data_IF_972675767741
#
_entry.id   IF_972675767741
#
_cell.length_a   1.000
_cell.length_b   1.000
_cell.length_c   1.000
_cell.angle_alpha   90.00
_cell.angle_beta   90.00
_cell.angle_gamma   90.00
#
_symmetry.space_group_name_H-M   'P 1'
#
loop_
_entity.id
_entity.type
_entity.pdbx_description
1 polymer ?
#
# COMPACT_ATOMS: atom_id res chain seq x y z
N UNK A 1 -19.39 23.99 -68.19
CA UNK A 1 -20.36 23.21 -67.12
C UNK A 1 -19.10 21.75 -67.11
N UNK A 2 -18.05 22.23 -65.82
CA UNK A 2 -17.38 20.78 -65.51
C UNK A 2 -18.55 19.65 -64.69
N UNK A 3 -17.74 18.78 -64.78
CA UNK A 3 -17.87 17.53 -64.31
C UNK A 3 -17.95 17.48 -62.91
N UNK A 4 -18.99 17.54 -61.77
CA UNK A 4 -18.61 17.27 -60.45
C UNK A 4 -18.10 15.71 -60.62
N UNK A 5 -17.17 15.27 -60.06
CA UNK A 5 -16.64 14.15 -59.34
C UNK A 5 -16.89 13.28 -58.58
N UNK A 6 -17.85 12.75 -57.83
CA UNK A 6 -18.13 12.32 -56.79
C UNK A 6 -17.02 11.37 -56.25
N UNK A 7 -16.03 11.31 -55.32
CA UNK A 7 -15.19 10.72 -54.85
C UNK A 7 -15.66 9.56 -54.21
N UNK A 8 -16.74 8.06 -54.46
CA UNK A 8 -17.16 7.23 -53.76
C UNK A 8 -16.05 6.59 -53.34
N UNK A 9 -15.22 6.91 -52.69
CA UNK A 9 -14.38 5.72 -52.03
C UNK A 9 -15.29 5.51 -50.47
N UNK A 10 -15.98 4.36 -50.29
CA UNK A 10 -16.43 3.66 -49.82
C UNK A 10 -15.71 4.24 -48.45
N UNK A 11 -17.01 3.81 -47.15
CA UNK A 11 -16.74 4.07 -46.25
C UNK A 11 -16.74 2.23 -45.33
N UNK A 12 -15.47 2.01 -45.90
CA UNK A 12 -14.68 0.48 -45.27
C UNK A 12 -14.78 0.96 -43.43
N UNK A 13 -16.12 0.56 -43.21
CA UNK A 13 -15.97 0.04 -41.68
C UNK A 13 -14.90 -0.76 -41.36
N UNK A 14 -13.82 -0.40 -40.94
CA UNK A 14 -12.83 -0.58 -40.41
C UNK A 14 -13.12 -1.95 -39.70
N UNK A 15 -13.16 -2.79 -39.92
CA UNK A 15 -13.04 -3.64 -38.48
C UNK A 15 -11.85 -4.15 -37.74
N UNK A 16 -12.47 -4.00 -36.41
CA UNK A 16 -11.29 -3.78 -35.39
C UNK A 16 -10.13 -4.84 -35.50
N UNK A 17 -9.15 -4.87 -35.49
CA UNK A 17 -8.02 -5.45 -35.45
C UNK A 17 -8.14 -6.48 -34.35
N UNK A 18 -7.81 -7.98 -34.72
CA UNK A 18 -8.33 -9.00 -33.40
C UNK A 18 -7.37 -8.83 -31.95
N UNK A 19 -5.72 -7.92 -32.10
CA UNK A 19 -5.34 -7.22 -31.66
C UNK A 19 -6.13 -6.31 -30.81
N UNK A 20 -7.19 -5.39 -31.29
CA UNK A 20 -8.16 -4.19 -30.33
C UNK A 20 -8.90 -5.33 -29.32
N UNK A 21 -9.76 -5.75 -30.08
CA UNK A 21 -10.99 -6.59 -29.31
C UNK A 21 -10.20 -7.96 -28.07
N UNK A 22 -9.02 -8.19 -28.59
CA UNK A 22 -8.58 -8.40 -27.14
C UNK A 22 -8.00 -7.29 -25.92
N UNK A 23 -7.23 -6.50 -26.42
CA UNK A 23 -7.18 -5.52 -25.56
C UNK A 23 -8.35 -5.11 -25.01
N UNK A 24 -9.55 -4.55 -25.40
CA UNK A 24 -10.36 -4.41 -24.98
C UNK A 24 -11.38 -5.40 -23.45
N UNK A 25 -11.00 -7.25 -24.36
CA UNK A 25 -11.28 -7.67 -23.33
C UNK A 25 -10.42 -7.57 -22.16
N UNK A 26 -9.47 -7.90 -22.14
CA UNK A 26 -8.84 -7.74 -21.06
C UNK A 26 -8.91 -6.36 -20.01
N UNK A 27 -9.27 -5.34 -20.52
CA UNK A 27 -9.84 -4.10 -19.86
C UNK A 27 -10.97 -4.34 -19.10
N UNK A 28 -12.00 -4.82 -20.11
CA UNK A 28 -13.28 -5.18 -19.18
C UNK A 28 -13.21 -6.35 -18.23
N UNK A 29 -12.49 -7.11 -18.52
CA UNK A 29 -11.90 -8.42 -17.25
C UNK A 29 -11.56 -7.84 -15.98
N UNK A 30 -10.16 -6.88 -16.26
CA UNK A 30 -9.65 -5.68 -15.30
C UNK A 30 -10.80 -4.86 -14.33
N UNK A 31 -11.48 -4.01 -15.11
CA UNK A 31 -12.27 -3.32 -14.48
C UNK A 31 -13.57 -4.11 -13.43
N UNK A 32 -13.55 -5.08 -14.27
CA UNK A 32 -15.14 -6.34 -13.81
C UNK A 32 -14.17 -6.84 -11.86
N UNK A 33 -12.50 -6.79 -12.13
CA UNK A 33 -12.00 -7.57 -11.03
C UNK A 33 -11.67 -6.68 -9.98
N UNK A 34 -11.51 -5.08 -10.71
CA UNK A 34 -11.37 -4.13 -9.64
C UNK A 34 -12.61 -3.79 -8.91
N UNK A 35 -13.57 -4.32 -9.35
CA UNK A 35 -15.22 -3.33 -8.95
C UNK A 35 -15.09 -3.84 -7.87
N UNK A 36 -15.85 -2.78 -6.15
CA UNK A 36 -16.50 -3.47 -5.35
C UNK A 36 -17.91 -3.31 -5.16
N UNK A 37 -18.05 -4.57 -5.04
CA UNK A 37 -19.79 -4.86 -5.02
C UNK A 37 -20.48 -3.77 -3.82
N UNK A 38 -20.04 -3.71 -2.89
CA UNK A 38 -20.65 -2.84 -1.53
C UNK A 38 -20.99 -1.86 -2.05
N UNK A 39 -19.61 -1.28 -2.22
CA UNK A 39 -18.89 0.62 -2.43
C UNK A 39 -19.76 0.84 -3.84
N UNK A 40 -20.26 0.03 -4.70
CA UNK A 40 -20.54 -0.04 -5.89
C UNK A 40 -19.48 1.39 -6.73
N UNK A 41 -18.54 0.87 -6.42
CA UNK A 41 -17.96 1.84 -7.16
C UNK A 41 -16.08 0.45 -8.02
N UNK A 42 -15.10 1.49 -8.86
CA UNK A 42 -14.20 0.94 -9.15
C UNK A 42 -12.99 1.16 -8.24
N UNK A 43 -12.53 0.05 -7.61
CA UNK A 43 -10.83 0.40 -7.19
C UNK A 43 -9.69 0.44 -7.68
N UNK A 44 -9.50 1.68 -7.42
CA UNK A 44 -7.81 1.92 -8.01
C UNK A 44 -6.95 0.66 -7.49
N UNK A 45 -5.73 0.97 -8.01
CA UNK A 45 -4.58 0.18 -7.63
C UNK A 45 -4.26 -0.10 -6.19
N UNK A 46 -3.85 -1.04 -5.75
CA UNK A 46 -3.59 -1.40 -4.29
C UNK A 46 -4.47 -0.88 -3.24
N UNK A 47 -6.24 -0.58 -3.96
CA UNK A 47 -7.22 -0.30 -3.40
C UNK A 47 -7.66 -1.66 -2.68
N UNK A 48 -8.33 -1.29 -1.23
CA UNK A 48 -9.14 -2.65 -1.20
C UNK A 48 -10.69 -2.19 0.05
N UNK A 49 -11.72 -2.98 -0.09
CA UNK A 49 -12.82 -2.52 0.78
C UNK A 49 -12.63 -3.15 2.33
N UNK A 50 -13.08 -2.04 3.22
CA UNK A 50 -12.55 -2.75 4.85
C UNK A 50 -14.04 -2.56 4.93
N UNK A 51 -14.60 -4.15 5.70
CA UNK A 51 -16.18 -4.13 5.85
C UNK A 51 -16.01 -3.52 7.09
N UNK A 52 -14.88 -3.56 7.98
CA UNK A 52 -15.35 -2.90 9.61
C UNK A 52 -15.53 -1.11 9.54
N UNK A 53 -14.88 -0.50 8.60
CA UNK A 53 -15.36 0.87 7.88
C UNK A 53 -16.35 1.10 6.90
N UNK A 54 -16.78 -0.11 6.35
CA UNK A 54 -17.63 -0.54 5.30
C UNK A 54 -17.35 0.55 4.27
N UNK A 55 -15.80 0.88 3.65
CA UNK A 55 -15.50 1.87 2.57
C UNK A 55 -14.63 1.12 1.89
N UNK A 56 -14.06 1.62 0.88
CA UNK A 56 -12.70 1.47 0.09
C UNK A 56 -12.03 2.58 0.35
N UNK A 57 -10.67 1.63 0.41
CA UNK A 57 -9.19 2.80 1.08
C UNK A 57 -8.32 2.76 -0.19
N UNK A 58 -8.26 3.99 -0.10
CA UNK A 58 -6.92 4.06 -1.59
C UNK A 58 -5.54 3.26 -0.49
N UNK A 59 -4.59 2.82 -1.49
CA UNK A 59 -3.43 2.17 -0.80
C UNK A 59 -3.76 1.47 0.39
N UNK A 60 -4.53 0.35 0.19
CA UNK A 60 -4.73 0.15 1.42
C UNK A 60 -3.79 -0.57 2.70
N UNK A 61 -3.59 -0.21 4.00
CA UNK A 61 -2.48 -0.88 4.81
C UNK A 61 -3.14 -1.98 5.64
N UNK A 62 -3.84 -1.28 6.84
CA UNK A 62 -4.54 -2.31 7.78
C UNK A 62 -6.00 -1.55 8.03
N UNK A 63 -6.62 -2.23 8.46
CA UNK A 63 -7.71 -1.45 9.46
C UNK A 63 -7.21 -1.91 11.49
N UNK A 64 -6.65 -0.74 11.74
CA UNK A 64 -5.99 -0.32 13.17
C UNK A 64 -7.18 -0.58 14.33
N UNK A 65 -7.18 -1.39 15.07
CA UNK A 65 -8.23 -1.76 15.87
C UNK A 65 -7.73 -0.46 17.34
N UNK A 66 -6.50 -0.04 17.07
CA UNK A 66 -6.20 1.07 18.14
C UNK A 66 -6.64 2.24 17.85
N UNK A 67 -7.06 2.69 16.66
CA UNK A 67 -7.16 4.55 16.09
C UNK A 67 -8.78 3.88 15.62
N UNK A 68 -9.15 2.95 15.73
CA UNK A 68 -10.69 2.53 15.21
C UNK A 68 -10.79 2.81 13.69
N UNK A 69 -9.89 2.90 13.45
CA UNK A 69 -9.71 3.20 11.48
C UNK A 69 -8.66 2.46 10.62
N UNK A 70 -9.03 3.02 9.44
CA UNK A 70 -8.29 2.25 8.25
C UNK A 70 -6.98 3.16 8.31
N UNK A 71 -5.79 2.22 8.46
CA UNK A 71 -4.91 3.19 7.37
C UNK A 71 -4.20 2.73 6.28
N UNK A 72 -4.44 4.11 5.28
CA UNK A 72 -4.49 4.22 3.63
C UNK A 72 -3.53 5.55 3.71
N UNK A 73 -3.43 5.44 2.17
CA UNK A 73 -3.15 6.80 1.67
C UNK A 73 -3.34 8.56 2.39
N UNK A 74 -4.59 8.04 2.57
CA UNK A 74 -4.96 9.59 3.34
C UNK A 74 -4.17 9.61 4.66
N UNK A 75 -3.92 8.81 5.25
CA UNK A 75 -3.27 9.02 6.94
C UNK A 75 -1.94 8.12 6.73
N UNK A 76 -1.32 7.33 6.35
CA UNK A 76 -0.68 6.81 6.34
C UNK A 76 0.68 7.42 7.09
N UNK A 77 1.19 8.71 6.50
CA UNK A 77 2.27 9.85 7.66
C UNK A 77 1.80 10.02 8.37
N UNK A 78 0.15 10.44 9.01
CA UNK A 78 -0.14 10.99 10.52
C UNK A 78 0.21 9.37 11.92
N UNK A 79 -0.25 8.07 11.02
CA UNK A 79 0.29 7.05 11.34
C UNK A 79 1.57 6.68 11.84
N UNK A 80 2.41 7.10 10.75
CA UNK A 80 3.87 6.89 10.63
C UNK A 80 4.30 7.93 12.12
N UNK A 81 3.89 9.24 12.12
CA UNK A 81 4.32 10.06 13.34
C UNK A 81 3.83 9.83 14.62
N UNK A 82 2.32 9.19 14.42
CA UNK A 82 2.00 8.45 15.65
C UNK A 82 2.30 7.08 16.48
N UNK A 83 3.41 6.07 15.46
CA UNK A 83 4.30 5.09 15.76
C UNK A 83 5.59 5.93 16.23
N UNK A 84 5.87 6.75 15.73
CA UNK A 84 7.26 7.45 16.14
C UNK A 84 7.25 8.07 17.51
N UNK A 85 6.02 8.93 17.74
CA UNK A 85 5.86 9.37 19.09
C UNK A 85 5.86 8.39 20.11
N UNK A 86 5.10 6.99 20.30
CA UNK A 86 4.83 5.97 21.09
C UNK A 86 6.22 5.26 21.05
N UNK A 87 6.55 5.01 19.83
CA UNK A 87 8.17 4.49 20.52
C UNK A 87 8.99 5.53 20.81
N UNK A 88 9.50 7.24 20.85
CA UNK A 88 9.92 7.86 21.39
C UNK A 88 9.64 7.98 22.52
N UNK A 89 8.20 7.93 23.15
CA UNK A 89 7.86 8.07 25.12
C UNK A 89 8.17 6.65 25.35
N UNK A 90 8.12 5.97 24.77
CA UNK A 90 8.56 4.55 25.67
C UNK A 90 9.75 4.31 25.75
N UNK A 91 10.63 5.24 24.79
CA UNK A 91 11.99 4.91 25.02
C UNK A 91 12.32 5.79 26.34
N UNK A 92 11.86 7.17 26.37
CA UNK A 92 11.69 8.06 27.06
C UNK A 92 11.41 7.36 28.34
N UNK A 93 10.68 6.15 28.90
CA UNK A 93 9.71 6.13 29.94
C UNK A 93 11.02 4.84 30.34
N UNK A 94 11.57 4.19 29.75
CA UNK A 94 12.24 3.20 30.12
C UNK A 94 13.61 3.45 30.58
N UNK A 95 14.05 5.31 29.65
CA UNK A 95 15.29 5.33 30.31
C UNK A 95 15.16 6.25 31.80
N UNK A 96 13.93 6.14 32.14
CA UNK A 96 13.33 7.22 33.21
C UNK A 96 13.68 5.79 34.27
N UNK A 97 13.02 4.70 34.54
CA UNK A 97 12.85 4.00 34.91
C UNK A 97 14.29 3.41 35.28
N UNK A 98 15.32 3.26 34.73
CA UNK A 98 16.57 2.59 34.41
C UNK A 98 17.06 3.66 35.51
N UNK A 99 17.10 5.09 35.15
CA UNK A 99 17.36 5.96 36.23
C UNK A 99 16.98 5.71 37.84
N UNK A 100 15.61 5.32 38.04
CA UNK A 100 15.04 5.29 39.22
C UNK A 100 15.44 3.51 39.70
N UNK A 101 16.19 3.71 40.69
CA UNK A 101 16.68 3.44 42.22
C UNK A 101 16.15 2.85 43.27
N UNK A 102 15.23 3.36 43.62
CA UNK A 102 14.66 3.26 44.91
C UNK A 102 13.03 3.08 44.85
N UNK A 103 12.35 2.89 44.29
CA UNK A 103 10.83 2.59 44.10
C UNK A 103 11.04 1.34 45.53
N UNK A 104 10.30 1.37 46.54
CA UNK A 104 10.08 1.09 47.89
C UNK A 104 9.11 -0.69 47.58
N UNK A 105 8.72 -1.12 46.36
CA UNK A 105 7.99 -1.81 46.00
C UNK A 105 8.38 -3.50 45.96
N UNK A 106 7.76 -4.39 46.80
CA UNK A 106 8.36 -5.37 46.86
C UNK A 106 8.65 -5.88 45.47
N UNK A 107 10.16 -6.85 45.45
CA UNK A 107 10.64 -6.86 44.44
C UNK A 107 9.85 -7.67 43.01
N UNK A 108 8.90 -8.63 43.72
CA UNK A 108 7.76 -9.49 42.61
C UNK A 108 7.25 -8.41 41.49
N UNK A 109 6.78 -7.05 42.27
CA UNK A 109 5.91 -6.72 41.64
C UNK A 109 6.45 -5.56 40.83
N UNK A 110 7.84 -5.59 41.26
CA UNK A 110 8.82 -4.17 40.48
C UNK A 110 9.05 -4.97 38.98
N UNK A 111 9.64 -6.24 39.04
CA UNK A 111 10.22 -6.77 38.10
C UNK A 111 9.04 -7.72 36.88
N UNK A 112 7.38 -7.81 37.78
CA UNK A 112 6.59 -7.84 36.55
C UNK A 112 6.43 -6.29 36.13
N UNK A 113 6.01 -5.25 36.98
CA UNK A 113 6.25 -3.67 36.07
C UNK A 113 7.22 -3.53 34.83
N UNK A 114 8.36 -4.07 35.24
CA UNK A 114 9.87 -3.41 34.39
C UNK A 114 9.50 -4.52 33.55
N UNK A 115 8.92 -5.76 33.37
CA UNK A 115 8.55 -6.67 32.07
C UNK A 115 7.51 -6.11 31.28
N UNK A 116 6.45 -5.65 31.59
CA UNK A 116 5.20 -4.84 30.94
C UNK A 116 5.48 -3.93 30.17
N UNK A 117 7.11 -2.94 31.30
CA UNK A 117 6.86 -2.28 30.28
C UNK A 117 7.81 -2.28 29.06
N UNK A 118 9.20 -3.24 29.47
CA UNK A 118 9.72 -3.69 28.14
C UNK A 118 9.12 -4.51 27.23
N UNK A 119 7.78 -5.17 26.97
CA UNK A 119 7.06 -5.48 26.00
C UNK A 119 6.15 -4.48 25.34
N UNK A 120 5.70 -3.76 26.21
CA UNK A 120 5.41 -2.05 25.22
C UNK A 120 6.73 -1.57 24.63
N UNK A 121 7.77 -1.41 25.16
CA UNK A 121 8.57 -0.67 24.15
C UNK A 121 9.13 -1.45 23.34
N UNK A 122 9.52 -3.09 23.47
CA UNK A 122 9.53 -3.88 22.44
C UNK A 122 8.56 -4.05 21.46
N UNK A 123 6.76 -3.72 21.42
CA UNK A 123 6.13 -3.18 20.83
C UNK A 123 6.27 -2.13 20.12
N UNK A 124 6.30 -1.62 20.80
CA UNK A 124 6.30 -0.22 19.88
C UNK A 124 7.67 0.31 18.71
N UNK A 125 8.64 0.04 19.35
CA UNK A 125 9.59 -0.29 18.72
C UNK A 125 9.72 -1.12 17.36
N UNK A 126 8.73 -2.53 17.45
CA UNK A 126 8.55 -3.17 16.03
C UNK A 126 7.75 -2.59 15.46
N UNK A 127 7.02 -1.99 15.64
CA UNK A 127 5.69 -1.52 14.97
C UNK A 127 5.94 -0.09 14.19
N UNK A 128 6.91 0.44 14.89
CA UNK A 128 7.98 1.56 14.20
C UNK A 128 8.88 1.31 13.08
N UNK A 129 9.53 0.15 13.20
CA UNK A 129 10.51 -0.33 12.51
C UNK A 129 9.83 -0.65 11.53
N UNK A 130 8.31 -1.17 11.21
CA UNK A 130 7.45 -1.79 10.67
C UNK A 130 7.00 -0.57 9.55
N UNK A 131 7.03 0.18 10.10
CA UNK A 131 5.98 1.72 9.42
C UNK A 131 7.36 2.70 8.78
N UNK A 132 8.41 2.66 9.09
CA UNK A 132 9.59 2.71 8.28
C UNK A 132 10.20 1.81 7.76
N UNK A 133 10.16 0.43 7.46
CA UNK A 133 10.41 -0.50 6.71
C UNK A 133 9.58 0.22 5.15
N UNK A 134 8.21 0.43 5.89
CA UNK A 134 7.44 0.60 4.66
C UNK A 134 7.34 1.93 4.05
N UNK A 135 7.52 2.90 4.58
CA UNK A 135 8.27 4.16 3.83
C UNK A 135 8.88 3.60 3.09
N UNK A 136 10.57 3.56 3.56
CA UNK A 136 11.36 3.24 2.57
C UNK A 136 11.37 2.43 1.60
N UNK A 137 10.28 1.33 1.48
CA UNK A 137 10.41 0.24 0.41
C UNK A 137 8.82 0.55 -0.46
N UNK A 138 8.22 1.28 -0.12
CA UNK A 138 7.02 2.21 -0.41
C UNK A 138 5.77 0.88 -0.79
N UNK A 139 5.83 -0.26 0.19
CA UNK A 139 4.92 -1.51 0.39
C UNK A 139 4.10 -0.81 1.73
N UNK A 140 2.96 -1.66 1.76
CA UNK A 140 1.75 -1.51 2.71
C UNK A 140 2.14 -2.78 3.91
N UNK A 141 2.26 -2.58 4.78
CA UNK A 141 2.13 -3.74 5.52
C UNK A 141 1.32 -4.92 5.15
N UNK A 142 -0.30 -4.76 4.90
CA UNK A 142 -0.43 -5.63 4.21
C UNK A 142 -0.18 -6.34 2.52
N UNK A 143 0.51 -5.31 2.32
CA UNK A 143 1.28 -5.94 0.85
C UNK A 143 2.89 -6.77 1.09
N UNK A 144 3.36 -6.36 2.13
CA UNK A 144 4.43 -7.33 2.73
C UNK A 144 4.08 -8.56 3.25
N UNK A 145 2.75 -8.49 4.06
CA UNK A 145 2.38 -9.38 4.71
C UNK A 145 1.78 -10.80 3.86
N UNK A 146 1.11 -10.65 2.74
CA UNK A 146 0.29 -11.08 1.63
C UNK A 146 0.66 -11.14 0.33
N UNK A 147 2.76 -10.78 0.42
CA UNK A 147 2.73 -10.40 -0.85
C UNK A 147 2.55 -11.90 -1.92
N UNK A 148 2.45 -13.15 -1.83
CA UNK A 148 2.16 -14.22 -2.42
C UNK A 148 0.68 -14.13 -3.67
N UNK A 149 -0.03 -13.41 -2.60
CA UNK A 149 -1.40 -13.40 -3.31
C UNK A 149 -1.78 -12.03 -4.29
N UNK A 150 -0.62 -11.00 -4.23
CA UNK A 150 -0.75 -10.31 -5.41
C UNK A 150 0.32 -10.41 -7.06
N UNK A 151 -0.13 -10.85 -7.97
CA UNK A 151 0.73 -11.39 -9.10
C UNK A 151 1.39 -10.03 -9.49
N UNK A 152 1.27 -8.62 -9.02
CA UNK A 152 2.56 -7.62 -9.20
C UNK A 152 3.67 -7.79 -8.22
N UNK A 153 3.72 -8.82 -7.21
CA UNK A 153 4.52 -9.10 -6.37
C UNK A 153 5.67 -10.02 -7.01
N UNK A 154 4.91 -10.79 -7.38
CA UNK A 154 5.99 -11.95 -8.00
C UNK A 154 6.65 -11.36 -9.13
N UNK A 155 7.91 -12.19 -8.57
CA UNK A 155 9.32 -11.64 -9.73
C UNK A 155 8.78 -12.81 -11.00
N UNK A 156 10.06 -12.67 -11.88
CA UNK A 156 9.91 -13.65 -12.56
C UNK A 156 9.73 -15.08 -12.45
N UNK A 157 10.45 -14.94 -11.25
CA UNK A 157 10.29 -16.44 -10.93
C UNK A 157 9.44 -16.71 -9.49
N UNK A 158 8.38 -17.54 -9.37
CA UNK A 158 8.09 -17.79 -7.85
C UNK A 158 8.58 -18.00 -6.76
N UNK A 159 9.74 -17.68 -6.46
CA UNK A 159 10.58 -18.05 -5.78
C UNK A 159 11.75 -16.33 -5.27
N UNK A 160 11.23 -15.50 -6.29
CA UNK A 160 11.99 -13.70 -5.88
C UNK A 160 10.72 -12.82 -5.36
N UNK A 161 10.61 -12.30 -4.82
CA UNK A 161 9.60 -11.13 -4.28
C UNK A 161 10.21 -10.36 -5.53
N UNK A 162 9.34 -9.52 -6.36
CA UNK A 162 9.37 -8.16 -7.18
C UNK A 162 8.74 -6.83 -6.84
N UNK A 163 9.29 -5.84 -6.08
CA UNK A 163 8.77 -4.90 -5.25
C UNK A 163 8.84 -3.59 -7.05
N UNK A 164 7.81 -3.49 -7.73
CA UNK A 164 7.85 -2.48 -8.83
C UNK A 164 7.55 -1.39 -7.98
N UNK A 165 7.32 -1.06 -6.85
CA UNK A 165 7.28 0.69 -6.59
C UNK A 165 8.19 0.78 -5.89
N UNK A 166 9.53 -0.01 -5.22
CA UNK A 166 11.00 0.56 -5.09
C UNK A 166 11.23 1.49 -6.36
N UNK A 167 11.46 2.78 -5.90
CA UNK A 167 12.38 3.73 -6.65
C UNK A 167 13.69 4.35 -5.89
N UNK A 168 13.83 4.04 -4.51
CA UNK A 168 14.80 4.46 -4.21
C UNK A 168 14.52 4.87 -2.95
N UNK A 169 15.17 5.58 -1.98
CA UNK A 169 15.25 5.51 -0.13
C UNK A 169 14.28 7.01 -0.39
N UNK A 170 14.65 8.15 -1.24
CA UNK A 170 14.12 9.46 -1.27
C UNK A 170 12.76 9.90 -1.90
N UNK A 171 12.73 8.86 -3.26
CA UNK A 171 11.42 8.62 -3.89
C UNK A 171 10.50 7.96 -2.82
N UNK A 172 10.75 6.99 -2.50
CA UNK A 172 9.77 6.07 -1.91
C UNK A 172 9.51 7.02 -0.96
N UNK A 173 9.93 7.08 0.10
CA UNK A 173 9.70 8.51 1.59
C UNK A 173 8.66 9.69 1.12
N UNK A 174 9.04 10.21 -0.15
CA UNK A 174 8.41 11.32 -0.94
C UNK A 174 6.54 10.80 -1.16
N UNK A 175 6.86 9.45 -2.13
CA UNK A 175 5.71 8.70 -1.80
C UNK A 175 4.86 8.18 -1.00
N UNK A 176 5.39 8.13 -0.04
CA UNK A 176 4.65 7.78 1.63
C UNK A 176 4.20 8.99 2.49
N UNK A 177 4.73 9.67 2.41
CA UNK A 177 4.88 11.41 3.16
C UNK A 177 3.45 11.83 1.96
N UNK A 178 3.60 12.11 1.00
CA UNK A 178 2.74 12.36 0.27
C UNK A 178 3.39 13.84 -0.82
N UNK A 179 4.83 14.08 -0.12
CA UNK A 179 5.08 15.13 -1.34
C UNK A 179 5.12 14.69 -2.42
N UNK A 180 5.22 13.44 -3.02
CA UNK A 180 5.34 12.96 -4.43
C UNK A 180 3.85 12.33 -4.89
N UNK A 181 3.39 12.70 -6.55
CA UNK A 181 2.44 11.98 -6.73
C UNK A 181 2.75 10.24 -6.76
N UNK A 182 2.30 9.06 -6.13
CA UNK A 182 2.35 7.48 -5.82
C UNK A 182 2.05 7.17 -7.37
N UNK A 183 2.90 6.60 -7.96
CA UNK A 183 2.23 6.10 -9.50
C UNK A 183 1.92 4.79 -9.00
N UNK A 184 1.19 4.44 -10.39
CA UNK A 184 0.17 3.06 -9.95
C UNK A 184 0.41 1.77 -10.83
N UNK A 185 0.22 1.01 -10.40
CA UNK A 185 0.97 -0.33 -10.81
C UNK A 185 0.83 -0.80 -12.80
N UNK A 186 -0.54 0.13 -13.25
CA UNK A 186 -1.04 0.06 -14.44
C UNK A 186 -0.14 1.33 -15.22
N UNK A 187 0.32 2.25 -14.63
CA UNK A 187 1.75 3.11 -15.61
C UNK A 187 2.95 2.12 -15.59
N UNK A 188 3.18 1.26 -15.07
CA UNK A 188 4.07 0.59 -14.90
C UNK A 188 3.78 -0.74 -15.96
N UNK A 189 3.09 -1.34 -16.26
CA UNK A 189 2.75 -2.13 -16.98
C UNK A 189 2.93 -1.28 -18.58
N UNK A 190 2.37 0.02 -18.70
CA UNK A 190 2.60 1.09 -19.67
C UNK A 190 4.15 1.22 -20.22
N UNK A 191 5.29 1.28 -19.78
CA UNK A 191 6.19 1.03 -19.72
C UNK A 191 7.44 0.38 -19.99
N UNK A 192 6.51 -1.05 -20.14
CA UNK A 192 6.87 -2.39 -20.43
C UNK A 192 8.10 -3.01 -19.52
N UNK A 193 8.29 -2.51 -18.44
CA UNK A 193 9.63 -2.55 -17.42
C UNK A 193 8.90 -3.43 -16.75
N UNK A 194 8.39 -4.42 -16.64
CA UNK A 194 7.71 -5.36 -16.01
C UNK A 194 6.60 -6.45 -16.58
N UNK A 195 6.52 -7.41 -16.90
CA UNK A 195 5.89 -8.49 -17.58
C UNK A 195 4.89 -8.87 -17.21
N UNK A 196 4.11 -8.05 -16.06
CA UNK A 196 2.81 -7.91 -15.39
C UNK A 196 1.63 -8.14 -17.03
N UNK A 197 1.44 -9.06 -17.42
CA UNK A 197 0.51 -9.63 -18.14
C UNK A 197 -0.88 -8.76 -17.57
N UNK A 198 -1.32 -7.85 -18.17
CA UNK A 198 -2.01 -6.85 -18.25
C UNK A 198 -3.70 -7.60 -18.49
#
# INVERSE_FOLDING_TARGET
>A
MEPVIINRQSDVCQTPSFTSVRDDMRRIKHALSSLCHTCRCVRTSRSKHCSKCNRCVAVFDHHCSMTDSCVGKGNRAWFFGLCGLMCLMSTMMAYLLWKQNSCQLPWFWLACFKLLLFCIWTSSTCTFLNVLYSATKNLTTNESLNWRRYSYLKGESSLKPSNPFDRGLFINISEYFGLRREQDVTSYAHDGKYGIDV
#
